data_IF_933236622190
#
_entry.id   IF_933236622190
#
_cell.length_a   1.000
_cell.length_b   1.000
_cell.length_c   1.000
_cell.angle_alpha   90.00
_cell.angle_beta   90.00
_cell.angle_gamma   90.00
#
_symmetry.space_group_name_H-M   'P 1'
#
loop_
_entity.id
_entity.type
_entity.pdbx_description
1 polymer ?
#
# COMPACT_ATOMS: atom_id res chain seq x y z
N UNK A 1 -4.16 -8.65 2.49
CA UNK A 1 -4.03 -7.95 3.44
C UNK A 1 -5.19 -6.90 3.16
N UNK A 2 -6.48 -6.69 3.87
CA UNK A 2 -8.18 -6.13 3.73
C UNK A 2 -7.30 -4.96 4.56
N UNK A 3 -7.98 -3.61 3.46
CA UNK A 3 -8.24 -2.14 4.36
C UNK A 3 -9.18 -1.60 3.60
N UNK A 4 -10.16 -0.97 4.80
CA UNK A 4 -10.79 -0.36 4.00
C UNK A 4 -10.85 1.19 2.80
N UNK A 5 -11.94 1.43 2.85
CA UNK A 5 -11.27 2.46 1.66
C UNK A 5 -11.04 4.13 2.28
N UNK A 6 -11.73 4.37 2.91
CA UNK A 6 -10.98 5.37 4.25
C UNK A 6 -9.64 5.15 4.83
N UNK A 7 -9.21 3.99 5.00
CA UNK A 7 -8.03 3.57 5.22
C UNK A 7 -6.80 3.62 4.03
N UNK A 8 -7.45 3.28 3.01
CA UNK A 8 -6.53 3.22 1.66
C UNK A 8 -6.95 4.74 1.08
N UNK A 9 -7.31 5.72 1.25
CA UNK A 9 -7.72 6.96 0.91
C UNK A 9 -6.34 8.11 2.52
N UNK A 10 -6.82 7.59 3.26
CA UNK A 10 -5.67 8.26 4.40
C UNK A 10 -3.90 8.06 4.10
N UNK A 11 -3.90 6.10 3.68
CA UNK A 11 -2.56 5.78 2.79
C UNK A 11 -1.84 6.46 1.66
N UNK A 12 -3.24 6.29 0.62
CA UNK A 12 -2.57 7.42 -0.10
C UNK A 12 -2.44 8.96 0.19
N UNK A 13 -3.29 10.08 1.23
CA UNK A 13 -2.66 10.48 1.76
C UNK A 13 -1.42 11.03 1.86
N UNK A 14 -1.13 10.03 2.92
CA UNK A 14 0.50 10.34 3.47
C UNK A 14 1.60 9.59 2.93
N UNK A 15 1.31 8.81 1.72
CA UNK A 15 2.28 8.43 0.89
C UNK A 15 2.27 9.86 -0.11
N UNK A 16 1.32 10.54 -0.25
CA UNK A 16 1.44 12.17 -1.24
C UNK A 16 2.24 12.93 -0.33
N UNK A 17 2.16 13.18 0.86
CA UNK A 17 3.07 13.77 1.70
C UNK A 17 4.10 13.33 2.27
N UNK A 18 4.63 11.96 2.34
CA UNK A 18 5.75 11.80 2.62
C UNK A 18 7.01 12.19 1.02
N UNK A 19 6.23 12.39 0.54
CA UNK A 19 7.02 12.85 -1.28
C UNK A 19 7.43 13.70 -1.01
N UNK A 20 6.66 14.75 -0.42
CA UNK A 20 7.41 16.05 -0.16
C UNK A 20 8.41 16.47 0.99
N UNK A 21 8.66 15.57 1.78
CA UNK A 21 9.24 16.09 3.04
C UNK A 21 10.48 14.78 2.39
N UNK A 22 11.84 15.27 2.87
CA UNK A 22 13.10 15.07 2.75
C UNK A 22 12.95 13.48 4.04
N UNK A 23 13.33 12.11 3.46
CA UNK A 23 13.44 11.27 3.84
C UNK A 23 12.36 10.12 4.36
N UNK A 24 10.73 10.50 3.61
CA UNK A 24 10.01 9.81 3.93
C UNK A 24 9.10 9.96 5.56
N UNK A 25 9.97 11.61 6.12
CA UNK A 25 9.57 11.60 7.27
C UNK A 25 8.47 12.48 7.67
N UNK A 26 7.05 12.53 7.93
CA UNK A 26 6.49 13.47 8.13
C UNK A 26 5.79 13.84 9.42
N UNK A 27 6.35 15.37 9.99
CA UNK A 27 5.99 15.55 11.38
C UNK A 27 4.83 15.64 11.65
N UNK A 28 4.32 15.21 12.64
CA UNK A 28 2.63 15.10 13.62
C UNK A 28 1.71 15.88 13.39
N UNK A 29 2.41 17.44 13.87
CA UNK A 29 1.85 18.88 12.96
C UNK A 29 1.50 18.94 11.58
N UNK A 30 1.56 18.60 10.83
CA UNK A 30 1.69 18.90 9.04
C UNK A 30 0.63 17.52 9.00
N UNK A 31 0.40 16.51 10.25
CA UNK A 31 -0.84 15.92 9.41
C UNK A 31 -2.25 16.19 9.53
N UNK A 32 -3.17 15.87 8.00
CA UNK A 32 -4.26 16.39 8.19
C UNK A 32 -5.37 15.47 9.02
N UNK A 33 -4.68 14.71 9.54
CA UNK A 33 -5.48 13.88 10.85
C UNK A 33 -5.07 13.91 12.00
N UNK A 34 -5.78 13.67 12.68
CA UNK A 34 -5.27 13.54 14.37
C UNK A 34 -4.48 11.77 14.42
N UNK A 35 -3.26 11.98 15.70
CA UNK A 35 -3.10 10.96 15.95
C UNK A 35 -4.05 10.07 16.71
N UNK A 36 -4.97 10.21 17.38
CA UNK A 36 -5.75 9.28 17.65
C UNK A 36 -6.68 8.36 16.43
N UNK A 37 -6.87 8.84 15.38
CA UNK A 37 -7.67 8.80 14.06
C UNK A 37 -7.54 6.46 14.53
N UNK A 38 -8.79 6.19 14.24
CA UNK A 38 -8.95 4.78 14.49
C UNK A 38 -8.24 4.32 13.01
N UNK A 39 -8.02 4.91 11.99
CA UNK A 39 -7.61 4.73 10.89
C UNK A 39 -6.12 4.40 10.70
N UNK A 40 -6.16 5.53 11.31
CA UNK A 40 -4.28 5.70 11.61
C UNK A 40 -3.90 4.46 12.34
N UNK A 41 -4.37 4.25 13.81
CA UNK A 41 -4.19 3.09 14.36
C UNK A 41 -4.19 1.82 13.76
N UNK A 42 -4.81 1.73 12.58
CA UNK A 42 -5.04 0.66 11.94
C UNK A 42 -3.79 0.31 10.79
N UNK A 43 -3.59 1.62 10.17
CA UNK A 43 -2.42 1.43 9.38
C UNK A 43 -0.99 1.25 10.33
N UNK A 44 -0.85 1.96 11.60
CA UNK A 44 -0.03 1.23 12.05
C UNK A 44 0.42 -0.05 12.70
N UNK A 45 -1.23 -0.39 12.89
CA UNK A 45 -0.71 -2.31 13.52
C UNK A 45 -0.47 -3.14 12.14
N UNK A 46 -0.97 -2.28 10.94
CA UNK A 46 -0.63 -3.23 9.77
C UNK A 46 0.80 -2.92 9.09
N UNK A 47 1.24 -2.09 9.80
CA UNK A 47 2.83 -1.82 9.21
C UNK A 47 3.24 -1.22 7.95
N UNK A 48 1.97 -0.58 8.10
CA UNK A 48 2.29 0.37 7.10
C UNK A 48 2.78 1.68 7.15
N UNK A 49 3.06 1.94 8.33
CA UNK A 49 3.25 3.04 8.63
C UNK A 49 3.91 3.54 10.66
N UNK A 50 5.22 3.91 10.52
CA UNK A 50 5.81 3.57 11.63
C UNK A 50 5.94 5.30 12.63
N UNK A 51 5.18 5.24 13.76
CA UNK A 51 5.51 6.29 14.37
C UNK A 51 6.95 6.25 15.69
N UNK A 52 7.56 7.07 15.37
CA UNK A 52 8.78 7.21 15.90
C UNK A 52 9.15 8.60 16.80
N UNK A 53 9.59 8.53 17.76
CA UNK A 53 10.18 9.28 18.75
C UNK A 53 11.17 10.12 17.73
N UNK A 54 10.76 11.60 17.24
CA UNK A 54 12.75 12.31 16.91
C UNK A 54 13.22 12.77 18.10
N UNK A 55 14.11 11.70 18.48
CA UNK A 55 15.15 12.40 19.34
C UNK A 55 15.76 13.30 19.09
N UNK A 56 15.67 14.23 18.69
CA UNK A 56 16.90 15.54 17.81
C UNK A 56 16.98 16.07 19.16
N UNK A 57 18.62 16.79 18.70
CA UNK A 57 18.87 17.69 19.82
C UNK A 57 18.20 19.63 19.37
N UNK A 58 18.11 19.99 20.03
CA UNK A 58 17.32 21.76 19.34
C UNK A 58 18.95 21.98 19.09
N UNK A 59 18.72 22.53 17.11
CA UNK A 59 20.19 23.29 17.58
C UNK A 59 20.61 24.43 17.69
N UNK A 60 19.26 25.38 18.46
CA UNK A 60 19.83 26.49 18.95
C UNK A 60 20.14 26.48 20.55
N UNK A 61 19.44 25.52 20.96
CA UNK A 61 19.51 25.12 22.85
C UNK A 61 20.51 24.29 23.29
N UNK A 62 20.83 23.26 22.26
CA UNK A 62 21.42 22.30 22.53
C UNK A 62 20.57 21.42 23.78
N UNK A 63 19.56 21.42 23.75
CA UNK A 63 18.58 20.79 24.74
C UNK A 63 17.63 19.29 23.97
N UNK A 64 17.88 18.59 24.71
CA UNK A 64 17.27 17.40 24.54
C UNK A 64 15.65 17.69 24.08
N UNK A 65 15.07 17.56 22.65
CA UNK A 65 14.09 18.21 22.60
C UNK A 65 13.19 17.10 23.44
N UNK A 66 12.26 17.75 24.39
CA UNK A 66 11.64 17.20 25.69
C UNK A 66 10.22 17.34 24.96
N UNK A 67 9.49 18.21 23.73
CA UNK A 67 8.34 18.20 23.07
C UNK A 67 8.79 17.31 22.28
N UNK A 68 7.95 16.03 22.40
CA UNK A 68 8.01 14.98 21.09
C UNK A 68 7.38 15.59 19.90
N UNK A 69 8.24 15.65 18.25
CA UNK A 69 7.84 15.55 17.07
C UNK A 69 7.69 14.17 16.72
N UNK A 70 6.38 13.49 17.44
CA UNK A 70 6.47 12.68 16.97
C UNK A 70 6.32 12.39 15.36
N UNK A 71 7.31 11.69 14.54
CA UNK A 71 7.73 11.26 13.21
C UNK A 71 6.86 10.64 13.14
N UNK A 72 6.23 10.67 11.81
CA UNK A 72 5.38 9.75 11.20
C UNK A 72 6.52 9.23 9.86
N UNK A 73 6.65 8.01 9.54
CA UNK A 73 7.78 7.18 8.59
C UNK A 73 6.77 6.09 7.84
N UNK A 74 6.08 6.32 6.30
CA UNK A 74 5.23 5.52 5.41
C UNK A 74 6.35 4.15 5.08
N UNK A 75 6.10 2.97 5.87
CA UNK A 75 6.99 2.04 5.53
C UNK A 75 7.26 1.50 4.09
N UNK A 76 8.41 0.60 4.01
CA UNK A 76 8.59 -0.17 2.55
C UNK A 76 6.98 -0.25 2.37
N UNK A 77 6.81 -1.45 2.83
CA UNK A 77 5.57 -1.99 2.79
C UNK A 77 3.95 -1.04 2.35
N UNK A 78 4.13 -0.04 2.98
CA UNK A 78 3.03 1.00 3.21
C UNK A 78 3.59 2.12 1.39
N UNK A 79 4.37 2.21 1.36
CA UNK A 79 4.85 2.78 -0.14
C UNK A 79 4.81 1.59 -0.90
N UNK A 80 4.73 0.41 -1.55
CA UNK A 80 4.92 -0.45 -2.27
C UNK A 80 2.72 -1.23 -2.06
N UNK A 81 2.02 -0.33 -1.47
CA UNK A 81 0.72 -0.93 -1.11
C UNK A 81 -0.19 -1.29 -2.14
N UNK A 82 -0.03 -0.26 -2.84
CA UNK A 82 -1.16 0.01 -3.79
C UNK A 82 -0.59 -1.20 -5.39
N UNK A 83 0.50 -0.84 -5.39
CA UNK A 83 1.22 -1.43 -6.70
C UNK A 83 1.03 -3.30 -6.13
N UNK A 84 1.23 -3.58 -4.57
CA UNK A 84 1.25 -5.07 -4.46
C UNK A 84 -0.41 -5.16 -4.34
N UNK A 85 -1.29 -4.70 -4.61
CA UNK A 85 -2.68 -4.78 -4.26
C UNK A 85 -3.36 -4.68 -5.96
N UNK A 86 -2.56 -4.21 -6.84
CA UNK A 86 -2.75 -4.18 -8.26
C UNK A 86 -2.13 -5.46 -8.49
N UNK A 87 -1.25 -5.96 -8.31
CA UNK A 87 -0.62 -7.47 -9.01
C UNK A 87 -1.51 -8.15 -7.88
N UNK A 88 -1.95 -8.26 -7.44
CA UNK A 88 -2.63 -9.03 -6.59
C UNK A 88 -3.74 -9.23 -7.55
N UNK A 89 -4.66 -7.88 -7.91
CA UNK A 89 -6.10 -8.13 -9.03
C UNK A 89 -5.57 -8.25 -10.13
N UNK A 90 -4.21 -8.21 -10.84
CA UNK A 90 -3.27 -8.97 -12.09
C UNK A 90 -3.96 -10.29 -11.78
N UNK A 91 -2.80 -10.87 -11.11
CA UNK A 91 -2.75 -12.11 -10.80
C UNK A 91 -4.63 -13.05 -10.66
N UNK A 92 -5.23 -12.67 -10.17
CA UNK A 92 -6.68 -12.94 -9.97
C UNK A 92 -7.55 -12.98 -11.70
N UNK A 93 -7.18 -11.61 -12.24
CA UNK A 93 -7.90 -11.51 -13.57
C UNK A 93 -7.47 -12.80 -14.20
N UNK A 94 -5.60 -13.04 -14.26
CA UNK A 94 -4.98 -13.69 -15.06
C UNK A 94 -5.36 -14.85 -14.92
N UNK A 95 -5.73 -15.92 -13.46
CA UNK A 95 -5.76 -16.76 -13.69
C UNK A 95 -7.48 -17.23 -13.54
N UNK A 96 -8.19 -16.16 -12.78
CA UNK A 96 -9.86 -17.13 -12.87
C UNK A 96 -10.29 -16.25 -14.74
N UNK A 97 -9.82 -15.35 -15.02
CA UNK A 97 -10.62 -14.83 -16.22
C UNK A 97 -9.79 -15.48 -17.27
N UNK A 98 -8.57 -14.93 -17.62
CA UNK A 98 -7.64 -15.54 -18.76
C UNK A 98 -7.41 -16.85 -19.01
N UNK A 99 -6.92 -17.70 -17.75
CA UNK A 99 -6.56 -19.15 -18.00
C UNK A 99 -7.84 -19.93 -18.55
N UNK A 100 -9.41 -19.82 -18.15
CA UNK A 100 -10.48 -20.52 -18.62
C UNK A 100 -10.82 -19.95 -19.98
N UNK A 101 -10.52 -18.60 -20.46
CA UNK A 101 -10.81 -18.06 -21.92
C UNK A 101 -9.73 -18.82 -22.99
N UNK A 102 -8.41 -19.30 -22.43
CA UNK A 102 -7.24 -19.70 -22.93
C UNK A 102 -7.39 -21.30 -23.00
N UNK A 103 -7.94 -21.95 -22.01
CA UNK A 103 -8.55 -23.32 -22.17
C UNK A 103 -10.02 -23.44 -23.25
N UNK A 104 -10.39 -23.03 -23.12
CA UNK A 104 -11.86 -23.19 -24.27
C UNK A 104 -11.14 -22.52 -25.31
N UNK A 105 -10.50 -22.02 -26.08
CA UNK A 105 -10.29 -21.91 -27.04
C UNK A 105 -9.79 -22.92 -27.82
N UNK A 106 -8.60 -23.47 -27.09
CA UNK A 106 -7.70 -24.25 -27.13
C UNK A 106 -8.62 -25.87 -27.41
N UNK A 107 -9.30 -26.14 -26.12
CA UNK A 107 -10.70 -27.26 -26.30
C UNK A 107 -10.82 -27.08 -27.58
N UNK A 108 -12.09 -26.18 -28.24
CA UNK A 108 -12.64 -25.86 -29.18
C UNK A 108 -11.89 -26.29 -30.56
N UNK A 109 -10.69 -25.51 -30.56
CA UNK A 109 -9.95 -25.87 -31.74
C UNK A 109 -9.66 -27.44 -31.67
N UNK A 110 -9.04 -28.03 -30.68
CA UNK A 110 -8.61 -29.67 -30.48
C UNK A 110 -9.83 -30.14 -31.26
N UNK A 111 -11.10 -29.76 -30.51
CA UNK A 111 -12.55 -30.62 -30.74
C UNK A 111 -12.80 -30.63 -32.45
N UNK A 112 -12.54 -29.20 -33.27
CA UNK A 112 -12.72 -29.24 -34.25
C UNK A 112 -12.30 -29.75 -35.27
N UNK A 113 -10.30 -29.98 -34.80
CA UNK A 113 -9.72 -31.22 -36.08
C UNK A 113 -10.09 -32.32 -35.78
N UNK A 114 -10.26 -32.47 -34.53
CA UNK A 114 -10.74 -34.09 -34.10
C UNK A 114 -11.79 -34.45 -34.79
N UNK A 115 -13.00 -33.07 -34.97
CA UNK A 115 -13.85 -33.75 -35.92
C UNK A 115 -13.90 -34.15 -37.80
N UNK A 116 -13.26 -33.03 -37.97
CA UNK A 116 -12.59 -33.00 -39.07
C UNK A 116 -11.40 -33.98 -39.77
N UNK A 117 -10.75 -34.73 -38.65
CA UNK A 117 -9.98 -36.07 -39.08
C UNK A 117 -10.69 -36.99 -39.06
N UNK A 118 -11.96 -37.11 -38.27
CA UNK A 118 -12.28 -38.66 -37.76
C UNK A 118 -14.00 -38.58 -39.06
N UNK A 119 -13.87 -37.76 -39.62
CA UNK A 119 -14.95 -37.46 -40.51
C UNK A 119 -14.72 -38.39 -42.49
#
# INVERSE_FOLDING_TARGET
>A
METVKKERKLLKDLINLSKKYDHNIIPINSLPVDVNNYYLKQLISKNLIKVTNSTGINPTTHQPINSSPVDMIVTDQGQHYFENLWEDIKAFLLKSVLVPIIVSIITTILVLLIKGLFR
#
